data_IF_143486990991
#
_entry.id   IF_143486990991
#
_cell.length_a   1.000
_cell.length_b   1.000
_cell.length_c   1.000
_cell.angle_alpha   90.00
_cell.angle_beta   90.00
_cell.angle_gamma   90.00
#
_symmetry.space_group_name_H-M   'P 1'
#
loop_
_entity.id
_entity.type
_entity.pdbx_description
1 polymer ?
#
# COMPACT_ATOMS: atom_id res chain seq x y z
N UNK A 1 -18.24 28.79 9.50
CA UNK A 1 -18.29 27.16 9.40
C UNK A 1 -17.50 26.69 9.15
N UNK A 2 -16.59 26.21 9.22
CA UNK A 2 -14.96 25.70 8.13
C UNK A 2 -15.62 24.78 7.02
N UNK A 3 -15.16 24.67 6.02
CA UNK A 3 -15.94 23.76 5.07
C UNK A 3 -15.06 22.27 5.21
N UNK A 4 -16.11 21.55 5.76
CA UNK A 4 -15.60 20.41 5.85
C UNK A 4 -14.31 19.19 4.81
N UNK A 5 -14.29 20.24 3.68
CA UNK A 5 -13.96 19.77 2.67
C UNK A 5 -12.18 20.31 2.38
N UNK A 6 -11.64 21.52 3.47
CA UNK A 6 -10.22 21.87 3.22
C UNK A 6 -9.46 21.27 3.60
N UNK A 7 -9.87 19.64 4.61
CA UNK A 7 -8.79 19.07 4.76
C UNK A 7 -8.40 18.14 3.58
N UNK A 8 -9.31 18.17 2.62
CA UNK A 8 -9.07 17.40 1.52
C UNK A 8 -8.29 17.98 0.10
N UNK A 9 -8.27 19.24 0.50
CA UNK A 9 -7.32 20.80 -0.77
C UNK A 9 -6.47 20.13 -0.70
N UNK A 10 -5.81 20.03 -2.01
CA UNK A 10 -4.12 19.48 -2.45
C UNK A 10 -3.62 20.61 -2.30
N UNK A 11 -2.36 21.19 -0.78
CA UNK A 11 -1.77 22.43 -0.82
C UNK A 11 -0.18 21.74 -1.85
N UNK A 12 0.30 22.12 -2.73
CA UNK A 12 1.23 22.10 -2.83
C UNK A 12 2.53 22.44 -2.01
N UNK A 13 3.24 21.72 -1.35
CA UNK A 13 4.23 22.06 -0.82
C UNK A 13 5.54 22.72 -1.20
N UNK A 14 6.15 21.54 -2.49
CA UNK A 14 7.24 21.87 -3.58
C UNK A 14 6.52 22.08 -5.08
N UNK A 15 6.23 22.99 -5.39
CA UNK A 15 5.69 23.43 -7.13
C UNK A 15 6.72 22.88 -7.99
N UNK A 16 6.32 22.01 -8.78
CA UNK A 16 7.63 21.63 -9.91
C UNK A 16 6.71 21.42 -10.92
N UNK A 17 6.94 21.66 -12.28
CA UNK A 17 5.97 21.91 -13.47
C UNK A 17 7.38 21.42 -14.32
N UNK A 18 6.88 20.16 -15.09
CA UNK A 18 7.85 19.79 -16.15
C UNK A 18 7.09 19.84 -17.47
N UNK A 19 7.15 20.69 -18.01
CA UNK A 19 6.54 20.68 -19.94
C UNK A 19 5.26 21.30 -19.78
N UNK A 20 5.21 21.76 -18.57
CA UNK A 20 3.29 22.41 -18.68
C UNK A 20 2.47 21.11 -18.06
N UNK A 21 3.39 20.37 -17.10
CA UNK A 21 2.08 19.42 -16.71
C UNK A 21 3.28 19.64 -14.84
N UNK A 22 2.07 19.57 -13.90
CA UNK A 22 2.19 20.09 -12.62
C UNK A 22 2.50 19.05 -12.07
N UNK A 23 3.41 18.12 -11.43
CA UNK A 23 3.95 17.36 -11.30
C UNK A 23 4.60 17.89 -9.45
N UNK A 24 4.19 18.71 -8.82
CA UNK A 24 3.64 19.82 -7.40
C UNK A 24 3.81 18.37 -6.22
N UNK A 25 4.48 18.77 -5.41
CA UNK A 25 4.54 17.68 -4.21
C UNK A 25 3.96 18.11 -3.28
N UNK A 26 2.94 17.59 -3.10
CA UNK A 26 1.74 17.86 -1.81
C UNK A 26 1.66 16.63 -0.71
N UNK A 27 0.85 16.70 0.02
CA UNK A 27 0.92 15.71 1.29
C UNK A 27 0.53 14.76 1.08
N UNK A 28 -0.84 14.59 -0.13
CA UNK A 28 -0.88 13.02 -0.77
C UNK A 28 -0.24 12.16 -1.36
N UNK A 29 1.41 13.21 -2.37
CA UNK A 29 1.95 12.38 -3.06
C UNK A 29 3.22 11.52 -2.11
N UNK A 30 3.32 12.83 -0.60
CA UNK A 30 4.02 11.91 0.51
C UNK A 30 3.77 10.47 1.59
N UNK A 31 2.08 10.59 1.25
CA UNK A 31 1.63 10.12 2.27
C UNK A 31 1.29 8.74 1.30
N UNK A 32 1.85 8.62 -0.12
CA UNK A 32 1.53 7.82 -0.88
C UNK A 32 2.94 7.03 -1.19
N UNK A 33 4.40 7.66 -0.88
CA UNK A 33 5.56 7.14 -0.76
C UNK A 33 5.70 7.09 0.50
N UNK A 34 4.71 7.19 1.55
CA UNK A 34 4.94 6.65 2.78
C UNK A 34 4.46 5.59 3.00
N UNK A 35 3.25 5.24 2.22
CA UNK A 35 2.63 3.88 2.15
C UNK A 35 3.48 2.71 1.30
N UNK A 36 3.98 3.37 0.34
CA UNK A 36 4.87 2.40 -0.54
C UNK A 36 6.09 2.42 0.11
N UNK A 37 6.59 2.89 0.89
CA UNK A 37 7.88 2.39 1.59
C UNK A 37 7.33 1.52 2.95
N UNK A 38 5.89 1.94 3.75
CA UNK A 38 5.97 0.89 4.47
C UNK A 38 5.86 -0.72 4.29
N UNK A 39 5.11 -0.82 3.25
CA UNK A 39 4.71 -1.75 2.10
C UNK A 39 6.09 -2.50 1.95
N UNK A 40 6.45 -1.61 1.13
CA UNK A 40 7.89 -2.33 0.85
C UNK A 40 8.86 -2.59 2.15
N UNK A 41 9.11 -1.98 3.11
CA UNK A 41 9.91 -2.56 4.14
C UNK A 41 9.36 -3.39 4.70
N UNK A 42 7.58 -3.78 4.91
CA UNK A 42 7.13 -5.11 5.59
C UNK A 42 7.85 -6.14 4.86
N UNK A 43 7.36 -6.65 3.49
CA UNK A 43 7.85 -7.48 2.94
C UNK A 43 9.35 -7.89 2.96
N UNK A 44 9.88 -6.67 2.93
CA UNK A 44 11.58 -6.64 2.68
C UNK A 44 12.38 -7.01 4.27
N UNK A 45 11.44 -6.79 5.24
CA UNK A 45 11.84 -7.40 6.55
C UNK A 45 11.50 -9.43 6.33
N UNK A 46 10.16 -9.69 6.38
CA UNK A 46 9.92 -11.20 6.22
C UNK A 46 10.97 -11.89 5.19
N UNK A 47 11.80 -10.97 4.07
CA UNK A 47 12.38 -11.89 3.65
C UNK A 47 13.68 -11.84 3.76
N UNK A 48 14.10 -10.68 4.89
CA UNK A 48 15.47 -10.46 5.16
C UNK A 48 15.68 -11.51 6.69
N UNK A 49 14.45 -11.49 7.49
CA UNK A 49 14.66 -12.64 8.31
C UNK A 49 14.58 -13.77 8.01
N UNK A 50 15.27 -14.40 6.67
CA UNK A 50 14.45 -15.56 6.18
C UNK A 50 13.40 -16.11 6.46
N UNK A 51 12.75 -16.72 4.99
CA UNK A 51 11.75 -17.69 5.02
C UNK A 51 12.14 -19.00 5.97
N UNK A 52 11.43 -19.57 6.40
CA UNK A 52 12.04 -20.56 7.30
C UNK A 52 11.00 -21.63 6.87
N UNK A 53 10.86 -22.86 7.53
CA UNK A 53 10.39 -24.03 7.59
C UNK A 53 9.22 -23.76 8.91
N UNK A 54 9.93 -23.68 10.06
CA UNK A 54 9.30 -22.76 11.14
C UNK A 54 9.09 -21.51 11.56
N UNK A 55 7.86 -20.55 10.99
CA UNK A 55 7.82 -19.67 10.91
C UNK A 55 7.64 -18.12 12.13
N UNK A 56 8.43 -17.16 11.80
CA UNK A 56 8.42 -16.64 12.92
C UNK A 56 6.97 -15.55 13.15
N UNK A 57 6.67 -15.02 14.27
CA UNK A 57 5.80 -13.92 14.20
C UNK A 57 5.64 -13.79 13.05
N UNK A 58 6.20 -12.40 11.90
CA UNK A 58 6.01 -11.79 11.36
C UNK A 58 6.10 -12.37 9.95
N UNK A 59 6.88 -13.65 9.79
CA UNK A 59 6.61 -14.28 8.80
C UNK A 59 4.59 -15.46 8.95
N UNK A 60 4.50 -15.33 10.06
CA UNK A 60 3.10 -15.90 10.06
C UNK A 60 1.98 -15.05 9.44
N UNK A 61 2.00 -13.71 10.15
CA UNK A 61 1.33 -12.94 9.60
C UNK A 61 1.12 -12.53 8.19
N UNK A 62 2.06 -12.24 7.58
CA UNK A 62 2.32 -12.11 6.12
C UNK A 62 2.01 -13.25 5.27
N UNK A 63 2.00 -14.64 5.68
CA UNK A 63 1.09 -15.62 5.05
C UNK A 63 -0.12 -15.81 5.03
N UNK A 64 -0.12 -15.47 6.26
CA UNK A 64 -1.97 -15.19 6.82
C UNK A 64 -2.80 -14.03 5.71
N UNK A 65 -2.05 -13.11 5.70
CA UNK A 65 -2.72 -12.01 4.83
C UNK A 65 -2.14 -12.33 3.48
N UNK A 66 -1.45 -13.18 2.67
CA UNK A 66 -0.77 -13.43 1.65
C UNK A 66 -2.01 -14.90 1.21
N UNK A 67 -2.50 -15.74 2.18
CA UNK A 67 -3.23 -16.27 2.19
C UNK A 67 -5.04 -16.03 1.61
N UNK A 68 -5.30 -15.02 2.57
CA UNK A 68 -6.68 -14.48 2.14
C UNK A 68 -6.29 -14.09 0.65
N UNK A 69 -5.58 -13.51 0.83
CA UNK A 69 -5.73 -12.61 -0.57
C UNK A 69 -5.87 -13.54 -1.82
N UNK A 70 -4.92 -14.70 -1.36
CA UNK A 70 -5.11 -15.67 -2.84
C UNK A 70 -6.38 -16.40 -2.70
N UNK A 71 -6.65 -17.01 -1.52
CA UNK A 71 -7.74 -17.58 -1.49
C UNK A 71 -8.79 -16.56 -2.10
N UNK A 72 -9.01 -15.07 -2.07
CA UNK A 72 -10.15 -14.27 -2.46
C UNK A 72 -9.85 -14.65 -3.83
N UNK A 73 -8.25 -14.03 -4.75
CA UNK A 73 -8.29 -14.18 -6.01
C UNK A 73 -8.76 -15.75 -6.74
N UNK A 74 -8.66 -16.49 -6.12
CA UNK A 74 -8.86 -17.65 -6.67
C UNK A 74 -10.48 -18.11 -6.41
N UNK A 75 -11.06 -17.52 -6.18
CA UNK A 75 -12.78 -17.55 -6.11
C UNK A 75 -13.39 -16.86 -7.01
N UNK A 76 -12.34 -15.20 -7.13
CA UNK A 76 -12.90 -15.02 -8.13
C UNK A 76 -12.35 -14.70 -9.67
N UNK A 77 -10.94 -15.14 -9.67
CA UNK A 77 -10.69 -15.56 -11.38
C UNK A 77 -10.28 -16.79 -11.45
N UNK A 78 -10.75 -17.74 -10.36
CA UNK A 78 -10.45 -19.17 -10.38
C UNK A 78 -9.21 -19.39 -10.76
N UNK A 79 -8.88 -20.59 -10.13
CA UNK A 79 -7.24 -21.12 -9.57
C UNK A 79 -6.47 -21.21 -10.60
N UNK A 80 -6.76 -21.00 -12.05
CA UNK A 80 -5.34 -21.55 -13.27
C UNK A 80 -5.58 -20.00 -13.76
N UNK A 81 -5.94 -18.96 -13.50
CA UNK A 81 -5.99 -17.53 -13.98
C UNK A 81 -4.80 -16.88 -12.54
N UNK A 82 -5.50 -16.90 -11.39
CA UNK A 82 -5.02 -16.26 -9.82
C UNK A 82 -3.44 -16.51 -9.97
N UNK A 83 -2.62 -17.01 -10.35
CA UNK A 83 -1.08 -17.01 -10.32
C UNK A 83 -0.64 -15.29 -10.53
N UNK A 84 -1.21 -15.64 -12.08
CA UNK A 84 -1.04 -14.80 -12.92
C UNK A 84 -1.53 -13.21 -12.42
N UNK A 85 -2.42 -13.12 -11.27
CA UNK A 85 -3.25 -11.74 -11.16
C UNK A 85 -2.82 -11.40 -9.48
N UNK A 86 -2.03 -12.55 -9.31
CA UNK A 86 -1.99 -12.92 -7.82
C UNK A 86 -1.21 -11.39 -7.09
N UNK A 87 -0.01 -11.63 -7.68
CA UNK A 87 0.89 -10.51 -7.17
C UNK A 87 0.66 -8.98 -7.60
N UNK A 88 -0.25 -8.64 -8.61
CA UNK A 88 -0.60 -7.29 -8.91
C UNK A 88 -1.99 -6.75 -7.63
N UNK A 89 -2.69 -7.91 -7.49
CA UNK A 89 -4.03 -7.70 -6.29
C UNK A 89 -3.18 -7.51 -5.02
N UNK A 90 -2.35 -8.25 -4.64
CA UNK A 90 -1.29 -8.68 -3.44
C UNK A 90 -0.97 -7.02 -3.54
N UNK A 91 0.05 -6.64 -4.31
CA UNK A 91 0.26 -4.91 -3.79
C UNK A 91 -0.20 -3.70 -3.99
N UNK A 92 -1.82 -4.14 -4.81
CA UNK A 92 -2.80 -2.86 -4.82
C UNK A 92 -3.39 -2.86 -3.18
N UNK A 93 -3.45 -4.29 -2.71
CA UNK A 93 -4.34 -4.79 -1.60
C UNK A 93 -3.53 -3.68 -0.74
N UNK A 94 -1.98 -4.50 -0.42
CA UNK A 94 -1.65 -3.36 0.82
C UNK A 94 -1.23 -2.08 0.46
N UNK A 95 -1.10 -1.26 -0.46
CA UNK A 95 -0.82 -0.55 -1.03
C UNK A 95 -1.55 0.72 -0.49
N UNK A 96 -3.27 0.24 -1.33
CA UNK A 96 -4.49 0.90 -0.41
C UNK A 96 -4.56 0.92 1.02
N UNK A 97 -4.55 -0.88 1.45
CA UNK A 97 -4.43 -0.56 3.47
C UNK A 97 -3.44 0.29 3.50
N UNK A 98 -2.08 0.23 3.33
CA UNK A 98 -1.70 1.28 3.94
C UNK A 98 -1.78 2.86 3.41
N UNK A 99 -2.33 3.61 2.60
CA UNK A 99 -2.63 4.66 2.64
C UNK A 99 -3.76 4.63 3.30
N UNK A 100 -4.62 4.00 3.59
CA UNK A 100 -6.41 4.17 4.19
C UNK A 100 -6.05 3.84 5.74
N UNK A 101 -4.61 3.45 6.28
CA UNK A 101 -4.33 3.29 7.23
C UNK A 101 -3.43 4.90 8.41
N UNK A 102 -2.76 5.44 7.18
CA UNK A 102 -2.47 6.57 7.53
C UNK A 102 -3.28 8.08 7.31
N UNK A 103 -4.13 7.64 6.72
CA UNK A 103 -5.40 8.53 6.16
C UNK A 103 -6.32 9.02 7.64
N UNK A 104 -5.96 7.63 8.65
CA UNK A 104 -6.91 7.59 9.75
C UNK A 104 -5.48 8.34 10.57
N UNK A 105 -4.55 8.64 10.37
CA UNK A 105 -4.29 9.12 11.15
C UNK A 105 -4.52 11.02 11.74
N UNK A 106 -4.74 11.16 12.83
CA UNK A 106 -5.26 13.05 13.00
C UNK A 106 -4.17 13.46 12.29
N UNK A 107 -4.36 14.75 11.48
CA UNK A 107 -3.50 15.66 10.55
C UNK A 107 -2.75 15.16 9.61
N UNK A 108 -3.09 13.87 9.28
CA UNK A 108 -2.16 13.40 8.01
C UNK A 108 -2.90 14.14 6.83
#
# INVERSE_FOLDING_TARGET
MENPLHHFELHPLIHLSLMGLDISINKAVIAMWIGLAFVFGLFMLVVKNGVRLIPGKLQITAEIALGFIRDMVEEFIGKKEAHKYFPFIATLFFFILACNLIGMIPGS
#
